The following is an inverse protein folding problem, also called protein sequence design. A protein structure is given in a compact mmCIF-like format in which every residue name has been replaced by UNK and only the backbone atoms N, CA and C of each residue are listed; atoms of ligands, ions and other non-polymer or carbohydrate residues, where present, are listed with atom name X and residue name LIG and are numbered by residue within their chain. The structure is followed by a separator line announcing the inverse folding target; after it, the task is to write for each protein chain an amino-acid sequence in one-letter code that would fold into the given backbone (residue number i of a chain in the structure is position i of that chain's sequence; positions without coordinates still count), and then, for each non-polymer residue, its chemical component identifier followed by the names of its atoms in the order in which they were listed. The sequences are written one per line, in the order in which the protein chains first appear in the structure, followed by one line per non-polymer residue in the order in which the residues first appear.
data_IF_520086526229
#
_entry.id   IF_520086526229
#
_cell.length_a   1.000
_cell.length_b   1.000
_cell.length_c   1.000
_cell.angle_alpha   90.00
_cell.angle_beta   90.00
_cell.angle_gamma   90.00
#
_symmetry.space_group_name_H-M   'P 1'
#
loop_
_entity.id
_entity.type
_entity.pdbx_description
1 polymer ?
#
# COMPACT_ATOMS: atom_id res chain seq x y z
N UNK A 1 -25.75 -20.08 27.91
CA UNK A 1 -25.73 -19.61 26.48
C UNK A 1 -25.48 -18.39 26.00
N UNK A 2 -25.68 -17.31 26.75
CA UNK A 2 -25.70 -15.97 26.62
C UNK A 2 -24.07 -15.47 26.40
N UNK A 3 -23.57 -15.92 27.74
CA UNK A 3 -22.18 -15.42 27.76
C UNK A 3 -20.82 -15.94 26.62
N UNK A 4 -21.17 -16.81 25.97
CA UNK A 4 -20.34 -17.25 24.75
C UNK A 4 -20.66 -16.37 24.07
N UNK A 5 -21.58 -16.24 23.34
CA UNK A 5 -21.63 -15.27 22.11
C UNK A 5 -21.47 -14.04 21.92
N UNK A 6 -21.39 -13.41 23.63
CA UNK A 6 -20.83 -12.05 24.03
C UNK A 6 -19.42 -12.11 23.83
N UNK A 7 -18.96 -13.13 23.85
CA UNK A 7 -17.48 -13.32 24.05
C UNK A 7 -17.12 -13.41 22.90
N UNK A 8 -17.55 -14.26 22.23
CA UNK A 8 -17.39 -14.37 20.69
C UNK A 8 -17.32 -12.92 20.20
N UNK A 9 -18.58 -12.46 19.86
CA UNK A 9 -18.95 -10.80 19.23
C UNK A 9 -17.67 -9.54 20.34
N UNK A 10 -16.96 -9.48 21.21
CA UNK A 10 -16.14 -9.16 21.54
C UNK A 10 -14.92 -9.43 21.21
N UNK A 11 -14.60 -10.99 21.13
CA UNK A 11 -13.42 -11.09 20.15
C UNK A 11 -12.89 -10.73 18.58
N UNK A 12 -14.14 -10.81 18.14
CA UNK A 12 -14.60 -10.54 16.51
C UNK A 12 -14.48 -8.71 16.63
N UNK A 13 -14.77 -8.09 17.28
CA UNK A 13 -14.70 -7.17 17.54
C UNK A 13 -13.23 -6.27 17.46
N UNK A 14 -12.18 -6.92 18.38
CA UNK A 14 -10.47 -6.61 18.94
C UNK A 14 -10.19 -7.09 17.61
N UNK A 15 -10.41 -8.38 16.97
CA UNK A 15 -9.77 -8.73 15.86
C UNK A 15 -9.36 -8.15 15.25
N UNK A 16 -10.74 -7.56 14.54
CA UNK A 16 -11.42 -6.41 13.28
C UNK A 16 -10.87 -4.94 13.65
N UNK A 17 -11.01 -4.81 14.99
CA UNK A 17 -10.53 -3.20 15.11
C UNK A 17 -8.88 -2.92 15.05
N UNK A 18 -7.98 -3.64 15.40
CA UNK A 18 -6.95 -3.57 15.40
C UNK A 18 -6.18 -3.35 13.88
N UNK A 19 -6.62 -4.16 13.05
CA UNK A 19 -5.65 -3.86 11.58
C UNK A 19 -6.19 -3.02 10.73
N UNK A 20 -7.56 -2.85 11.29
CA UNK A 20 -8.50 -0.90 10.73
C UNK A 20 -7.48 0.11 11.21
N UNK A 21 -6.68 0.48 12.51
CA UNK A 21 -6.34 1.43 12.83
C UNK A 21 -5.12 1.41 12.57
N UNK A 22 -4.48 0.17 12.44
CA UNK A 22 -2.63 0.35 11.42
C UNK A 22 -3.30 0.72 9.68
N UNK A 23 -4.24 0.07 9.18
CA UNK A 23 -4.90 0.96 8.10
C UNK A 23 -4.76 2.62 8.21
N UNK A 24 -5.51 3.05 8.94
CA UNK A 24 -5.45 4.40 9.00
C UNK A 24 -4.43 4.91 9.23
N UNK A 25 -3.47 5.14 10.38
CA UNK A 25 -1.86 4.94 10.52
C UNK A 25 -1.41 5.27 9.03
N UNK A 26 -1.09 4.16 8.68
CA UNK A 26 -0.50 3.86 7.16
C UNK A 26 -1.11 4.69 5.86
N UNK A 27 -2.48 4.77 5.95
CA UNK A 27 -3.13 6.02 4.92
C UNK A 27 -2.61 7.60 5.46
N UNK A 28 -2.81 7.84 6.85
CA UNK A 28 -2.40 9.26 7.15
C UNK A 28 -1.18 9.14 6.86
N UNK A 29 0.09 8.24 6.91
CA UNK A 29 1.27 8.77 6.32
C UNK A 29 1.82 8.70 5.36
N UNK A 30 0.77 7.62 4.42
CA UNK A 30 0.93 7.91 2.61
C UNK A 30 0.95 9.52 2.34
N UNK A 31 -0.55 9.86 2.66
CA UNK A 31 -1.20 11.34 2.64
C UNK A 31 -0.02 12.64 2.87
N UNK A 32 0.62 12.05 4.39
CA UNK A 32 1.79 12.75 5.07
C UNK A 32 3.04 13.19 3.41
N UNK A 33 3.64 11.79 3.08
CA UNK A 33 4.41 11.92 2.11
C UNK A 33 4.22 12.16 1.14
N UNK A 34 2.92 12.39 0.50
CA UNK A 34 2.20 13.00 -0.84
C UNK A 34 2.44 14.37 -0.66
N UNK A 35 2.17 15.42 0.57
CA UNK A 35 1.77 16.64 0.66
C UNK A 35 2.80 17.84 0.89
N UNK A 36 4.29 16.67 1.64
CA UNK A 36 5.60 17.13 1.77
C UNK A 36 6.32 17.22 0.62
N UNK A 37 6.58 18.41 -0.14
CA UNK A 37 7.57 18.60 -0.86
C UNK A 37 8.61 18.00 -0.77
N UNK A 38 9.05 18.21 0.32
CA UNK A 38 10.72 17.36 0.17
C UNK A 38 10.35 16.23 1.06
N UNK A 39 9.24 15.44 0.81
CA UNK A 39 9.29 13.93 0.96
C UNK A 39 9.35 13.28 0.00
N UNK A 40 8.60 14.00 -1.33
CA UNK A 40 8.83 13.62 -2.71
C UNK A 40 9.86 13.74 -3.24
N UNK A 41 11.10 14.57 -2.88
CA UNK A 41 12.18 14.64 -3.84
C UNK A 41 13.03 14.00 -2.56
N UNK A 42 12.95 13.76 -1.50
CA UNK A 42 13.56 12.32 -0.83
C UNK A 42 13.29 10.90 -1.60
N UNK A 43 12.19 11.03 -1.62
CA UNK A 43 11.70 9.76 -2.72
C UNK A 43 11.33 9.78 -4.23
N UNK A 44 12.50 10.30 -4.76
CA UNK A 44 12.68 10.28 -5.63
C UNK A 44 11.42 10.12 -7.07
N UNK A 45 10.10 10.82 -6.30
CA UNK A 45 8.61 11.36 -7.25
C UNK A 45 8.70 12.61 -7.98
N UNK A 46 9.69 12.96 -8.40
CA UNK A 46 9.99 13.76 -9.19
C UNK A 46 9.35 13.68 -10.73
N UNK A 47 9.50 12.66 -11.43
CA UNK A 47 8.39 12.71 -12.60
C UNK A 47 7.25 12.53 -12.44
N UNK A 48 6.37 13.59 -13.28
CA UNK A 48 4.80 13.36 -13.77
C UNK A 48 4.12 12.03 -13.41
N UNK A 49 4.93 11.13 -14.11
CA UNK A 49 4.15 9.73 -13.89
C UNK A 49 4.21 8.85 -12.69
N UNK A 50 5.23 9.41 -11.87
CA UNK A 50 5.28 8.79 -10.23
C UNK A 50 4.15 9.55 -9.97
N UNK A 51 3.96 10.77 -10.03
CA UNK A 51 2.90 11.55 -9.11
C UNK A 51 1.60 10.62 -9.58
N UNK A 52 1.14 10.37 -10.40
CA UNK A 52 0.14 8.89 -10.77
C UNK A 52 -0.05 7.74 -10.55
N UNK A 53 1.34 7.27 -10.28
CA UNK A 53 1.04 5.80 -9.39
C UNK A 53 0.76 6.69 -7.83
N UNK A 54 1.52 6.95 -7.90
CA UNK A 54 0.93 7.57 -5.61
C UNK A 54 -0.41 7.76 -5.59
N UNK A 55 -1.31 8.88 -6.83
CA UNK A 55 -2.85 9.43 -6.29
C UNK A 55 -3.31 8.06 -6.57
N UNK A 56 -3.06 7.11 -7.47
CA UNK A 56 -3.54 5.91 -7.94
C UNK A 56 -3.72 4.85 -6.68
N UNK A 57 -2.41 4.89 -6.09
CA UNK A 57 -1.94 3.99 -4.75
C UNK A 57 -2.73 4.58 -3.72
N UNK A 58 -3.24 5.87 -3.47
CA UNK A 58 -3.84 6.33 -2.43
C UNK A 58 -5.41 5.94 -2.41
N UNK A 59 -5.57 6.03 -3.85
CA UNK A 59 -7.33 6.06 -4.18
C UNK A 59 -7.85 4.78 -3.75
N UNK A 60 -6.79 3.86 -4.54
CA UNK A 60 -6.89 1.90 -4.29
C UNK A 60 -6.52 2.19 -2.75
N UNK A 61 -5.97 2.53 -1.42
CA UNK A 61 -6.11 2.50 -0.47
C UNK A 61 -7.18 2.67 0.10
N UNK A 62 -7.68 4.26 -0.50
CA UNK A 62 -9.20 4.47 0.38
C UNK A 62 -9.95 3.56 0.24
N UNK A 63 -9.98 2.72 -0.97
CA UNK A 63 -11.09 1.70 -1.33
C UNK A 63 -11.27 0.85 -0.74
N UNK A 64 -9.88 0.16 -0.34
CA UNK A 64 -9.73 -1.26 0.64
C UNK A 64 -10.45 -1.14 1.96
N UNK A 65 -9.84 0.30 2.70
CA UNK A 65 -10.04 1.21 4.10
C UNK A 65 -11.75 1.08 4.17
N UNK A 66 -12.39 1.78 3.05
CA UNK A 66 -13.91 1.52 3.49
C UNK A 66 -14.45 0.02 2.97
N UNK A 67 -13.96 -1.00 1.99
CA UNK A 67 -14.34 -1.98 2.24
C UNK A 67 -14.35 -3.49 3.35
N UNK A 68 -13.09 -2.82 4.12
CA UNK A 68 -12.43 -3.57 5.32
C UNK A 68 -13.97 -2.32 6.37
N UNK A 69 -14.50 -1.76 6.15
CA UNK A 69 -15.01 -1.01 7.28
C UNK A 69 -16.39 -1.25 6.88
N UNK A 70 -16.76 -1.99 5.83
CA UNK A 70 -18.23 -2.48 5.29
C UNK A 70 -17.99 -4.16 5.75
N UNK A 71 -17.15 -4.49 5.86
CA UNK A 71 -16.88 -5.75 6.35
C UNK A 71 -17.02 -6.30 7.54
N UNK A 72 -17.01 -5.20 8.97
CA UNK A 72 -16.62 -5.16 9.89
C UNK A 72 -18.33 -5.15 10.01
N UNK A 73 -19.01 -4.04 9.80
CA UNK A 73 -20.43 -3.37 9.67
C UNK A 73 -21.11 -4.76 9.07
N UNK A 74 -20.80 -5.57 8.08
CA UNK A 74 -21.34 -6.50 7.52
C UNK A 74 -21.46 -8.07 8.40
N UNK A 75 -20.62 -8.06 9.09
CA UNK A 75 -19.89 -9.03 10.10
C UNK A 75 -21.21 -9.04 11.81
N UNK A 76 -20.97 -7.69 12.02
CA UNK A 76 -22.30 -7.17 12.83
C UNK A 76 -23.62 -7.24 12.58
N UNK A 77 -23.79 -6.58 11.87
CA UNK A 77 -25.45 -7.07 11.21
C UNK A 77 -25.48 -8.11 9.99
N UNK A 78 -26.21 -8.74 10.45
CA UNK A 78 -27.12 -10.39 10.08
C UNK A 78 -28.29 -9.72 8.82
N UNK A 79 -27.49 -8.46 8.20
CA UNK A 79 -28.19 -7.98 6.95
C UNK A 79 -27.56 -8.91 5.68
N UNK A 80 -28.19 -8.97 5.34
CA UNK A 80 -28.10 -9.76 3.70
C UNK A 80 -27.63 -9.02 2.87
N UNK A 81 -27.95 -7.54 2.81
CA UNK A 81 -27.79 -6.70 1.79
C UNK A 81 -26.60 -5.98 2.15
N UNK A 82 -26.12 -5.79 3.05
CA UNK A 82 -24.62 -5.17 3.48
C UNK A 82 -23.52 -6.38 2.90
N UNK A 83 -23.54 -7.78 3.10
CA UNK A 83 -22.53 -8.59 2.77
C UNK A 83 -23.02 -9.02 1.54
N UNK A 84 -23.91 -8.65 1.12
CA UNK A 84 -23.91 -9.11 -0.41
C UNK A 84 -23.48 -7.80 -1.72
N UNK A 85 -23.27 -6.50 -1.20
CA UNK A 85 -22.66 -5.18 -1.72
C UNK A 85 -21.38 -5.26 -1.41
N UNK A 86 -20.36 -6.19 -0.42
CA UNK A 86 -19.26 -6.62 -0.20
C UNK A 86 -18.85 -7.87 -1.34
N UNK A 87 -19.81 -8.48 -1.45
CA UNK A 87 -19.69 -9.65 -2.66
C UNK A 87 -19.40 -9.14 -3.62
N UNK A 88 -19.79 -8.35 -3.98
CA UNK A 88 -20.23 -8.25 -5.44
C UNK A 88 -18.77 -6.95 -5.60
N UNK A 89 -18.21 -6.09 -4.74
CA UNK A 89 -17.47 -5.60 -4.64
C UNK A 89 -15.85 -6.21 -4.77
N UNK A 90 -15.98 -7.16 -3.49
CA UNK A 90 -14.75 -7.84 -3.85
C UNK A 90 -15.09 -8.83 -5.26
N UNK A 91 -16.17 -8.98 -6.15
CA UNK A 91 -16.07 -9.98 -7.02
C UNK A 91 -15.13 -8.77 -8.59
N UNK A 92 -15.73 -7.66 -8.45
CA UNK A 92 -15.29 -6.00 -9.11
C UNK A 92 -13.85 -6.32 -9.31
N UNK A 93 -13.44 -6.14 -7.62
CA UNK A 93 -11.83 -6.08 -7.61
C UNK A 93 -10.85 -7.19 -8.30
N UNK A 94 -11.50 -8.48 -7.80
CA UNK A 94 -10.78 -9.69 -8.98
C UNK A 94 -11.40 -9.43 -10.50
N UNK A 95 -12.34 -9.21 -10.88
CA UNK A 95 -12.43 -8.81 -12.27
C UNK A 95 -11.46 -7.73 -12.57
N UNK A 96 -10.88 -6.87 -11.79
CA UNK A 96 -9.80 -5.80 -12.56
C UNK A 96 -8.37 -6.07 -11.91
N UNK A 97 -8.23 -7.26 -10.99
CA UNK A 97 -7.07 -7.85 -10.57
C UNK A 97 -6.41 -8.49 -11.58
N UNK A 98 -7.06 -9.45 -12.21
CA UNK A 98 -7.13 -10.23 -13.23
C UNK A 98 -6.70 -9.59 -14.95
N UNK A 99 -7.85 -8.44 -14.62
CA UNK A 99 -7.22 -7.51 -15.52
C UNK A 99 -5.82 -6.95 -15.78
N UNK A 100 -6.23 -6.37 -14.66
CA UNK A 100 -4.54 -5.49 -14.61
C UNK A 100 -3.16 -6.31 -14.24
N UNK A 101 -3.80 -8.18 -13.74
CA UNK A 101 -2.16 -8.46 -13.84
C UNK A 101 -2.18 -9.43 -15.25
N UNK A 102 -3.33 -9.36 -16.48
CA UNK A 102 -2.89 -9.75 -17.45
C UNK A 102 -2.41 -8.77 -18.34
N UNK A 103 -2.91 -7.32 -18.23
CA UNK A 103 -2.37 -5.82 -18.88
C UNK A 103 -0.85 -5.86 -18.23
N UNK A 104 -0.76 -6.08 -16.87
CA UNK A 104 1.00 -6.05 -16.66
C UNK A 104 1.57 -7.08 -16.64
N UNK A 105 1.32 -7.98 -17.10
CA UNK A 105 2.11 -9.80 -17.69
C UNK A 105 2.11 -8.78 -18.91
N UNK A 106 1.63 -8.48 -20.24
CA UNK A 106 1.73 -8.06 -21.16
C UNK A 106 2.85 -6.85 -21.72
N UNK A 107 2.44 -5.49 -20.71
CA UNK A 107 3.30 -4.53 -20.65
C UNK A 107 5.03 -4.78 -19.44
N UNK A 108 5.19 -5.81 -19.35
CA UNK A 108 6.49 -5.89 -18.81
C UNK A 108 7.37 -5.39 -19.13
N UNK A 109 7.45 -5.71 -20.74
CA UNK A 109 8.61 -5.15 -20.93
C UNK A 109 8.92 -3.71 -20.88
N UNK A 110 7.35 -2.82 -21.26
CA UNK A 110 7.18 -1.82 -21.46
C UNK A 110 8.15 -0.87 -20.04
N UNK A 111 7.22 -1.34 -18.91
CA UNK A 111 7.42 -1.49 -17.38
C UNK A 111 9.41 -1.22 -16.91
N UNK A 112 9.90 -2.53 -17.50
CA UNK A 112 11.00 -2.88 -17.15
C UNK A 112 11.70 -1.75 -17.57
N UNK A 113 12.13 -1.26 -19.34
CA UNK A 113 12.40 -0.13 -19.96
C UNK A 113 12.38 0.94 -18.85
N UNK A 114 11.07 1.56 -18.42
CA UNK A 114 10.77 2.61 -17.63
C UNK A 114 10.73 2.90 -16.48
N UNK A 115 11.37 1.50 -15.52
CA UNK A 115 11.89 1.30 -14.41
C UNK A 115 13.23 0.97 -14.40
N UNK A 116 13.89 0.81 -15.32
CA UNK A 116 15.48 0.90 -15.36
C UNK A 116 15.59 2.38 -16.05
N UNK A 117 15.13 3.27 -16.27
CA UNK A 117 15.65 4.55 -16.94
C UNK A 117 15.42 5.27 -15.32
N UNK A 118 14.67 5.04 -14.82
CA UNK A 118 14.31 5.99 -13.22
C UNK A 118 15.76 5.43 -12.45
N UNK A 119 15.57 4.14 -12.33
CA UNK A 119 17.18 3.15 -11.89
C UNK A 119 18.44 4.41 -12.10
N UNK A 120 18.62 4.10 -13.66
CA UNK A 120 19.67 4.84 -14.15
C UNK A 120 19.80 6.14 -13.67
N UNK A 121 18.52 7.13 -13.56
CA UNK A 121 18.73 8.39 -13.33
C UNK A 121 19.28 8.91 -11.77
N UNK A 122 18.48 7.96 -11.32
CA UNK A 122 18.43 8.16 -9.33
C UNK A 122 20.07 7.74 -8.99
N UNK A 123 20.42 6.58 -9.55
CA UNK A 123 21.97 5.77 -9.69
C UNK A 123 22.77 7.41 -9.63
N UNK A 124 22.69 7.70 -11.15
CA UNK A 124 23.75 9.30 -11.61
C UNK A 124 23.35 10.07 -10.57
N UNK A 125 22.62 10.58 -10.03
CA UNK A 125 22.23 11.93 -9.30
C UNK A 125 22.94 11.41 -7.96
N UNK A 126 22.88 10.27 -7.53
CA UNK A 126 23.96 10.03 -6.56
C UNK A 126 25.24 9.80 -6.15
N UNK A 127 25.66 9.50 -7.50
CA UNK A 127 26.97 9.43 -8.16
C UNK A 127 27.76 10.97 -8.26
N UNK A 128 26.44 12.25 -8.72
CA UNK A 128 27.04 12.89 -8.78
C UNK A 128 27.05 13.95 -7.27
N UNK A 129 26.20 13.79 -6.42
CA UNK A 129 26.18 14.01 -5.25
C UNK A 129 27.01 12.88 -4.16
N UNK A 130 28.06 13.05 -4.17
CA UNK A 130 28.83 12.03 -3.28
C UNK A 130 28.47 12.19 -2.01
N UNK A 131 28.29 13.35 -1.90
CA UNK A 131 27.99 12.92 0.28
C UNK A 131 26.96 12.05 0.36
N UNK A 132 25.53 12.65 -0.13
CA UNK A 132 24.30 11.25 -0.70
C UNK A 132 24.79 10.25 -0.72
N UNK A 133 25.64 9.90 -1.78
CA UNK A 133 26.09 8.43 -2.14
C UNK A 133 26.39 7.62 -0.63
N UNK A 134 27.73 8.36 -0.48
CA UNK A 134 27.99 7.82 1.07
C UNK A 134 27.00 7.83 2.30
N UNK A 135 26.34 8.30 2.31
CA UNK A 135 24.79 8.00 3.65
C UNK A 135 24.05 6.68 3.31
N UNK A 136 23.64 6.60 1.86
CA UNK A 136 23.03 5.48 1.06
C UNK A 136 24.06 4.04 1.78
N UNK A 137 25.46 4.14 0.69
CA UNK A 137 25.83 3.42 1.02
C UNK A 137 26.21 2.63 3.00
N UNK A 138 26.23 3.38 2.97
CA UNK A 138 26.83 3.20 4.27
C UNK A 138 25.20 2.63 5.53
N UNK A 139 24.04 2.99 5.09
CA UNK A 139 22.63 2.43 4.99
C UNK A 139 22.80 0.77 4.95
N UNK A 140 22.80 0.79 3.56
CA UNK A 140 23.13 -0.59 3.21
C UNK A 140 23.72 -1.46 3.32
N UNK A 141 25.16 -1.02 3.98
CA UNK A 141 26.06 -1.57 4.88
C UNK A 141 25.45 -2.24 6.20
N UNK A 142 24.74 -1.33 6.74
CA UNK A 142 24.52 -1.65 7.72
C UNK A 142 22.97 -2.95 8.29
N UNK A 143 22.09 -2.61 6.88
CA UNK A 143 21.00 -3.57 6.61
C UNK A 143 21.59 -4.89 6.50
N UNK A 144 22.83 -4.71 5.16
CA UNK A 144 23.51 -6.40 5.21
C UNK A 144 24.03 -6.80 6.33
N UNK A 145 24.62 -6.40 7.17
CA UNK A 145 24.77 -6.90 8.76
C UNK A 145 23.93 -7.31 9.43
N UNK A 146 22.28 -6.51 9.42
CA UNK A 146 21.28 -6.88 10.23
C UNK A 146 20.80 -8.31 9.88
N UNK A 147 20.88 -8.27 8.19
CA UNK A 147 20.07 -9.65 7.63
C UNK A 147 21.79 -10.78 7.78
N UNK A 148 22.46 -10.67 8.08
CA UNK A 148 23.80 -11.77 7.93
C UNK A 148 23.94 -12.11 9.47
N UNK A 149 23.18 -11.75 10.36
CA UNK A 149 23.02 -11.91 11.95
C UNK A 149 22.16 -12.12 12.22
N UNK A 150 20.89 -12.40 11.59
CA UNK A 150 19.50 -13.32 11.67
C UNK A 150 19.62 -14.97 11.18
#
# INVERSE_FOLDING_TARGET
MLDLNLKLLIFLNIVYFLPQVCGCIILGVSIWIRVSKDAQEALGISNSSMFAGVDVLIAVGSIIMILGFLGCCGAIKESRCMLLLFFIGLLLILILQVTGGILGAVYKPQLEAGLNLVLTETVNLLKDNTENAKQVQESWQKFQLQVSKM
#
